data_IF_805615040201
#
_entry.id   IF_805615040201
#
_cell.length_a   1.000
_cell.length_b   1.000
_cell.length_c   1.000
_cell.angle_alpha   90.00
_cell.angle_beta   90.00
_cell.angle_gamma   90.00
#
_symmetry.space_group_name_H-M   'P 1'
#
loop_
_entity.id
_entity.type
_entity.pdbx_description
1 polymer ?
#
# COMPACT_ATOMS: atom_id res chain seq x y z
N UNK A 1 12.45 -17.50 5.39
CA UNK A 1 11.09 -16.58 5.92
C UNK A 1 11.33 -14.90 6.33
N UNK A 2 10.64 -13.93 5.83
CA UNK A 2 10.56 -13.21 5.39
C UNK A 2 10.65 -12.23 6.51
N UNK A 3 11.74 -11.29 7.19
CA UNK A 3 11.43 -11.00 8.14
C UNK A 3 11.27 -9.40 7.64
N UNK A 4 9.89 -9.16 8.16
CA UNK A 4 9.61 -8.28 8.29
C UNK A 4 9.43 -7.07 9.40
N UNK A 5 10.20 -6.25 9.50
CA UNK A 5 10.75 -5.21 10.81
C UNK A 5 9.16 -4.62 11.15
N UNK A 6 8.97 -4.19 12.38
CA UNK A 6 8.22 -3.53 12.91
C UNK A 6 7.58 -2.14 11.86
N UNK A 7 8.36 -1.67 11.56
CA UNK A 7 8.36 -0.32 9.95
C UNK A 7 7.84 -1.11 8.66
N UNK A 8 7.84 -2.30 8.59
CA UNK A 8 7.53 -2.79 7.42
C UNK A 8 6.11 -3.15 7.35
N UNK A 9 5.76 -3.30 8.73
CA UNK A 9 4.50 -3.96 9.18
C UNK A 9 3.28 -2.43 9.26
N UNK A 10 3.81 -1.02 9.56
CA UNK A 10 3.29 -0.15 9.40
C UNK A 10 3.14 0.37 8.30
N UNK A 11 3.98 0.49 7.13
CA UNK A 11 4.09 0.64 5.99
C UNK A 11 2.67 -0.30 5.33
N UNK A 12 2.48 -1.86 5.59
CA UNK A 12 1.77 -2.22 4.90
C UNK A 12 0.66 -1.69 6.19
N UNK A 13 0.11 -1.23 7.00
CA UNK A 13 -0.94 -1.37 7.71
C UNK A 13 -1.83 -0.01 6.84
N UNK A 14 -0.35 0.99 6.83
CA UNK A 14 -1.25 2.44 6.13
C UNK A 14 -1.24 1.98 4.95
N UNK A 15 -0.44 0.96 4.47
CA UNK A 15 -1.27 1.46 2.87
C UNK A 15 -2.11 0.20 2.52
N UNK A 16 -2.98 -0.70 3.64
CA UNK A 16 -4.02 -1.17 3.38
C UNK A 16 -5.33 0.09 3.59
N UNK A 17 -4.86 0.89 4.85
CA UNK A 17 -5.91 1.50 4.68
C UNK A 17 -6.03 3.08 4.11
N UNK A 18 -4.88 3.20 3.17
CA UNK A 18 -4.64 4.31 2.22
C UNK A 18 -3.83 4.06 1.19
N UNK A 19 -4.08 2.98 0.15
CA UNK A 19 -2.97 2.48 -1.00
C UNK A 19 -2.99 3.85 -1.55
N UNK A 20 -3.79 5.08 -1.56
CA UNK A 20 -3.46 6.20 -2.60
C UNK A 20 -2.24 7.37 -2.04
N UNK A 21 -1.66 6.87 -0.61
CA UNK A 21 -0.53 7.68 -0.22
C UNK A 21 0.43 7.87 -1.03
N UNK A 22 1.11 8.58 -0.80
CA UNK A 22 2.32 9.03 -1.58
C UNK A 22 3.59 8.80 -1.36
N UNK A 23 4.41 8.12 -1.34
CA UNK A 23 5.92 8.01 -0.58
C UNK A 23 6.27 8.59 0.33
N UNK A 24 6.17 9.91 0.57
CA UNK A 24 6.52 10.62 0.94
C UNK A 24 5.23 11.13 2.63
N UNK A 25 4.28 10.90 1.64
CA UNK A 25 3.52 11.01 3.17
C UNK A 25 3.25 9.43 4.13
N UNK A 26 3.58 8.33 3.35
CA UNK A 26 3.73 7.45 4.11
C UNK A 26 4.96 7.32 4.65
N UNK A 27 6.50 7.64 4.32
CA UNK A 27 7.06 8.21 5.14
C UNK A 27 7.35 8.73 6.30
N UNK A 28 6.28 9.70 6.10
CA UNK A 28 6.11 10.88 7.52
C UNK A 28 4.92 10.16 8.50
N UNK A 29 3.99 9.51 8.25
CA UNK A 29 3.42 8.53 9.40
C UNK A 29 4.06 7.54 10.07
N UNK A 30 4.95 6.63 9.33
CA UNK A 30 5.54 5.93 9.79
C UNK A 30 7.11 6.14 10.33
N UNK A 31 7.14 7.43 10.37
CA UNK A 31 8.68 7.87 10.80
C UNK A 31 9.65 7.65 10.23
N UNK A 32 10.06 7.81 9.12
CA UNK A 32 10.83 7.51 8.36
C UNK A 32 10.76 8.44 7.17
N UNK A 33 12.48 8.29 6.73
CA UNK A 33 12.93 9.15 5.37
C UNK A 33 12.58 8.54 4.11
N UNK A 34 11.78 9.53 3.54
CA UNK A 34 11.46 9.11 2.05
C UNK A 34 12.35 8.09 1.19
N UNK A 35 13.77 8.22 1.65
CA UNK A 35 14.33 7.83 0.52
C UNK A 35 14.52 6.18 1.35
N UNK A 36 14.40 5.79 2.81
CA UNK A 36 14.35 4.62 3.59
C UNK A 36 13.20 3.75 3.14
N UNK A 37 12.02 5.19 2.80
CA UNK A 37 10.71 4.28 2.79
C UNK A 37 10.58 3.78 1.22
N UNK A 38 10.81 4.29 0.71
CA UNK A 38 10.92 3.88 -1.06
C UNK A 38 11.82 2.93 -1.21
N UNK A 39 13.34 2.35 -0.71
CA UNK A 39 13.56 1.59 -0.36
C UNK A 39 13.02 -0.11 0.17
N UNK A 40 12.26 -0.26 1.35
CA UNK A 40 11.32 -0.60 1.70
C UNK A 40 10.13 -1.04 1.09
N UNK A 41 9.72 -0.17 0.13
CA UNK A 41 8.37 -0.88 -0.66
C UNK A 41 9.11 -1.24 -1.71
N UNK A 42 9.83 -1.08 -2.34
CA UNK A 42 10.31 -1.45 -3.15
C UNK A 42 10.59 -2.85 -3.35
N UNK A 43 11.07 -3.33 -2.21
CA UNK A 43 11.91 -4.61 -1.82
C UNK A 43 10.34 -5.64 -1.38
N UNK A 44 9.53 -5.09 -0.41
CA UNK A 44 8.51 -5.24 -0.64
C UNK A 44 7.36 -5.64 -1.77
N UNK A 45 7.74 -4.95 -2.65
CA UNK A 45 7.14 -5.24 -4.09
C UNK A 45 8.08 -6.48 -4.59
N UNK A 46 9.47 -6.57 -4.67
CA UNK A 46 10.04 -7.38 -5.39
C UNK A 46 9.83 -8.72 -4.65
N UNK A 47 9.69 -8.66 -3.44
CA UNK A 47 9.38 -10.33 -2.77
C UNK A 47 7.87 -10.96 -3.02
N UNK A 48 7.48 -9.90 -3.35
CA UNK A 48 5.94 -10.35 -3.56
C UNK A 48 4.76 -10.08 -2.35
N UNK A 49 4.98 -9.22 -1.07
CA UNK A 49 4.68 -9.07 -0.22
C UNK A 49 3.51 -7.94 -0.83
N UNK A 50 4.00 -6.60 -1.62
CA UNK A 50 2.91 -6.39 -2.29
C UNK A 50 2.80 -6.48 -3.35
N UNK A 51 1.52 -6.84 -3.83
CA UNK A 51 1.05 -7.91 -5.12
C UNK A 51 0.61 -6.68 -6.34
N UNK A 52 0.35 -5.72 -5.41
CA UNK A 52 -0.54 -4.70 -6.68
C UNK A 52 -1.75 -3.65 -5.00
N UNK A 53 -2.16 -2.72 -5.96
CA UNK A 53 -2.87 -1.79 -5.07
C UNK A 53 -4.29 -2.24 -5.88
N UNK A 54 -5.33 -1.96 -5.03
CA UNK A 54 -7.00 -2.32 -5.40
C UNK A 54 -7.55 -1.02 -5.34
N UNK A 55 -8.16 -0.40 -6.24
CA UNK A 55 -9.21 0.17 -6.16
C UNK A 55 -10.69 0.05 -5.84
N UNK A 56 -11.11 0.26 -4.50
CA UNK A 56 -12.58 -0.28 -4.09
C UNK A 56 -13.74 0.67 -4.75
N UNK A 57 -14.13 0.27 -6.02
CA UNK A 57 -15.22 0.66 -6.70
C UNK A 57 -16.68 0.65 -6.43
N UNK A 58 -16.97 1.43 -6.04
CA UNK A 58 -18.56 1.01 -5.84
C UNK A 58 -19.60 0.88 -7.20
N UNK A 59 -20.20 -0.43 -7.16
CA UNK A 59 -20.67 -0.68 -8.57
C UNK A 59 -22.04 -0.19 -8.60
N UNK A 60 -22.81 0.29 -7.24
CA UNK A 60 -23.89 0.86 -7.56
C UNK A 60 -24.08 2.16 -8.00
N UNK A 61 -23.08 3.13 -8.00
CA UNK A 61 -22.33 4.38 -8.15
C UNK A 61 -22.29 4.89 -9.75
N UNK A 62 -21.74 3.10 -10.36
CA UNK A 62 -21.15 3.18 -11.52
C UNK A 62 -22.29 2.83 -12.70
N UNK A 63 -23.70 2.90 -12.10
CA UNK A 63 -24.69 2.98 -13.07
C UNK A 63 -24.80 1.38 -13.91
N UNK A 64 -23.73 0.24 -12.94
CA UNK A 64 -23.31 -0.98 -14.35
C UNK A 64 -24.45 -1.67 -13.17
N UNK A 65 -25.78 -1.51 -13.23
CA UNK A 65 -26.54 -2.42 -13.18
C UNK A 65 -26.37 -3.89 -13.48
N UNK A 66 -26.16 -4.90 -12.98
CA UNK A 66 -25.72 -6.25 -13.29
C UNK A 66 -26.62 -6.80 -14.28
N UNK A 67 -26.48 -6.59 -15.51
CA UNK A 67 -26.37 -7.71 -16.57
C UNK A 67 -26.07 -8.76 -17.19
N UNK A 68 -26.92 -9.83 -16.47
CA UNK A 68 -26.94 -10.80 -16.55
C UNK A 68 -25.98 -12.05 -16.19
#
# INVERSE_FOLDING_TARGET
MIELDRLDRKILCELERDAHLTNIKLAERVGLSPSACLRRVQELERIGVIRGYKAVIDRSLLGIGLTV
#
